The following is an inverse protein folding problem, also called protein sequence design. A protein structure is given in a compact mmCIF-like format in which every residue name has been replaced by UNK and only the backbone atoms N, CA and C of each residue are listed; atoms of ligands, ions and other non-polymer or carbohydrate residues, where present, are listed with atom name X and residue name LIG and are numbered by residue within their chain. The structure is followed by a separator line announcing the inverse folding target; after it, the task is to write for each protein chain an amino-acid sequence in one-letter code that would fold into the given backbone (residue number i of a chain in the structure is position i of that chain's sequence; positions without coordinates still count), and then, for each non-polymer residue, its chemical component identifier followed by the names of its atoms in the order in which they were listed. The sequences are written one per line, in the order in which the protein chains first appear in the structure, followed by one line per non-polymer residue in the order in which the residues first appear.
data_IF_507846544461
#
_entry.id   IF_507846544461
#
_cell.length_a   1.000
_cell.length_b   1.000
_cell.length_c   1.000
_cell.angle_alpha   90.00
_cell.angle_beta   90.00
_cell.angle_gamma   90.00
#
_symmetry.space_group_name_H-M   'P 1'
#
loop_
_entity.id
_entity.type
_entity.pdbx_description
1 polymer ?
#
# COMPACT_ATOMS: atom_id res chain seq x y z
N UNK A 1 -39.30 -8.57 -27.87
CA UNK A 1 -38.30 -9.14 -27.42
C UNK A 1 -37.37 -7.91 -26.38
N UNK A 2 -37.70 -8.61 -25.04
CA UNK A 2 -36.27 -7.40 -24.29
C UNK A 2 -34.94 -8.34 -24.43
N UNK A 3 -34.02 -7.77 -24.56
CA UNK A 3 -32.62 -8.82 -24.53
C UNK A 3 -32.35 -8.74 -23.00
N UNK A 4 -32.37 -9.62 -22.30
CA UNK A 4 -31.85 -9.86 -20.46
C UNK A 4 -30.08 -9.91 -20.70
N UNK A 5 -29.26 -8.60 -20.44
CA UNK A 5 -27.91 -8.89 -20.29
C UNK A 5 -27.69 -10.13 -19.45
N UNK A 6 -26.26 -10.39 -19.62
CA UNK A 6 -26.44 -11.90 -18.75
C UNK A 6 -25.31 -11.32 -17.68
N UNK A 7 -25.53 -12.19 -16.56
CA UNK A 7 -25.06 -11.64 -15.55
C UNK A 7 -23.45 -11.93 -15.26
N UNK A 8 -22.42 -11.16 -14.80
CA UNK A 8 -21.01 -11.85 -14.71
C UNK A 8 -20.48 -13.02 -14.00
N UNK A 9 -19.81 -13.70 -14.21
CA UNK A 9 -19.74 -15.29 -13.51
C UNK A 9 -19.25 -15.10 -12.22
N UNK A 10 -18.79 -14.04 -11.58
CA UNK A 10 -18.48 -13.65 -10.06
C UNK A 10 -19.62 -13.18 -9.27
N UNK A 11 -20.21 -13.06 -9.63
CA UNK A 11 -22.13 -12.79 -8.70
C UNK A 11 -22.54 -14.09 -8.28
N UNK A 12 -21.86 -15.38 -9.05
CA UNK A 12 -22.70 -16.59 -8.45
C UNK A 12 -21.35 -17.14 -7.37
N UNK A 13 -20.88 -16.68 -7.12
CA UNK A 13 -20.25 -17.26 -5.73
C UNK A 13 -20.91 -16.39 -4.49
N UNK A 14 -21.68 -17.38 -4.12
CA UNK A 14 -22.61 -16.69 -2.85
C UNK A 14 -22.05 -17.35 -2.10
N UNK A 15 -20.87 -16.95 -1.34
CA UNK A 15 -20.71 -17.30 0.21
C UNK A 15 -21.49 -17.43 0.91
N UNK A 16 -22.07 -18.88 1.51
CA UNK A 16 -22.85 -19.46 2.11
C UNK A 16 -22.20 -19.00 3.97
N UNK A 17 -22.28 -17.95 4.54
CA UNK A 17 -21.86 -17.46 5.51
C UNK A 17 -22.52 -18.30 6.75
N UNK A 18 -22.33 -19.63 7.26
CA UNK A 18 -23.11 -20.13 8.64
C UNK A 18 -23.20 -19.65 9.56
N UNK A 19 -23.71 -19.21 10.26
CA UNK A 19 -24.42 -18.14 11.30
C UNK A 19 -24.79 -18.86 12.19
N UNK A 20 -23.49 -19.97 13.26
CA UNK A 20 -23.75 -20.61 14.42
C UNK A 20 -23.64 -19.41 15.52
N UNK A 21 -24.49 -19.00 15.95
CA UNK A 21 -24.47 -18.12 17.82
C UNK A 21 -24.74 -19.86 18.57
N UNK A 22 -23.87 -20.07 19.23
CA UNK A 22 -23.28 -20.39 20.47
C UNK A 22 -23.72 -19.39 21.67
N UNK A 23 -24.40 -19.31 22.60
CA UNK A 23 -24.67 -18.34 23.51
C UNK A 23 -24.71 -19.33 24.92
N UNK A 24 -23.19 -19.72 25.09
CA UNK A 24 -23.28 -20.64 26.76
C UNK A 24 -22.43 -19.72 28.30
N UNK A 25 -22.77 -18.94 28.54
CA UNK A 25 -22.34 -18.65 29.69
C UNK A 25 -22.44 -19.69 30.98
N UNK A 26 -21.37 -20.25 31.67
CA UNK A 26 -21.90 -20.83 32.66
C UNK A 26 -20.00 -20.32 33.27
N UNK A 27 -20.08 -19.85 34.59
CA UNK A 27 -19.29 -19.65 35.24
C UNK A 27 -18.84 -20.86 36.27
N UNK A 28 -17.71 -21.11 36.54
CA UNK A 28 -17.40 -21.89 37.94
C UNK A 28 -16.08 -21.50 37.94
N UNK A 29 -15.46 -21.40 39.36
CA UNK A 29 -14.56 -20.78 39.50
C UNK A 29 -13.11 -21.79 40.11
N UNK A 30 -11.68 -21.37 40.30
CA UNK A 30 -10.93 -21.79 40.87
C UNK A 30 -10.19 -23.20 40.82
N UNK A 31 -8.98 -23.03 40.44
CA UNK A 31 -7.48 -23.79 41.21
C UNK A 31 -6.40 -22.59 40.79
N UNK A 32 -5.78 -22.90 41.66
CA UNK A 32 -4.34 -21.74 41.51
C UNK A 32 -3.09 -23.01 40.13
N UNK A 33 -2.82 -22.44 39.56
CA UNK A 33 -1.79 -22.43 38.79
C UNK A 33 -1.00 -21.47 37.80
N UNK A 34 0.12 -20.81 38.45
CA UNK A 34 0.54 -19.61 38.08
C UNK A 34 1.24 -20.17 36.56
N UNK A 35 0.27 -19.46 35.31
CA UNK A 35 1.13 -19.79 34.33
C UNK A 35 1.34 -17.96 33.80
N UNK A 36 2.06 -17.37 34.04
CA UNK A 36 2.33 -15.87 33.77
C UNK A 36 2.33 -15.82 32.62
N UNK A 37 1.02 -15.70 31.77
CA UNK A 37 1.13 -15.08 30.60
C UNK A 37 1.99 -13.75 30.62
N UNK A 38 3.05 -13.95 30.57
CA UNK A 38 3.49 -12.92 30.12
C UNK A 38 3.08 -12.03 28.21
N UNK A 39 2.07 -11.01 28.76
CA UNK A 39 1.96 -10.00 27.95
C UNK A 39 3.38 -9.59 27.24
N UNK A 40 3.45 -10.26 26.06
CA UNK A 40 4.54 -9.18 24.86
C UNK A 40 3.84 -7.97 24.67
N UNK A 41 4.00 -7.19 25.57
CA UNK A 41 3.77 -6.02 25.09
C UNK A 41 5.02 -6.15 23.97
N UNK A 42 4.19 -5.89 22.47
CA UNK A 42 5.64 -5.39 21.43
C UNK A 42 5.73 -4.32 21.81
N UNK A 43 6.79 -3.38 22.08
CA UNK A 43 7.52 -2.21 22.35
C UNK A 43 7.66 -2.65 20.34
N UNK A 44 7.27 -1.93 19.61
CA UNK A 44 7.21 -1.17 18.59
C UNK A 44 8.73 -0.74 18.37
N UNK A 45 10.30 -1.50 18.23
CA UNK A 45 11.41 -1.23 18.04
C UNK A 45 11.07 0.01 17.44
N UNK A 46 11.60 1.17 17.05
CA UNK A 46 11.52 2.33 16.75
C UNK A 46 12.62 2.30 15.53
N UNK A 47 13.30 0.82 15.18
CA UNK A 47 14.49 0.87 14.29
C UNK A 47 13.96 -0.91 13.57
N UNK A 48 12.42 -0.71 12.85
CA UNK A 48 12.12 -2.14 12.11
C UNK A 48 13.03 -1.99 11.12
N UNK A 49 13.42 -3.50 10.48
CA UNK A 49 13.94 -3.30 9.29
C UNK A 49 13.47 -4.48 8.74
N UNK A 50 12.98 -4.75 7.73
CA UNK A 50 12.03 -5.04 6.79
C UNK A 50 12.37 -6.52 6.19
N UNK A 51 14.09 -6.17 6.20
CA UNK A 51 14.74 -7.22 5.25
C UNK A 51 15.25 -8.34 6.62
N UNK A 52 15.58 -7.68 8.04
CA UNK A 52 15.96 -8.49 8.91
C UNK A 52 14.51 -9.69 9.49
N UNK A 53 13.24 -9.14 9.24
CA UNK A 53 11.82 -9.28 9.61
C UNK A 53 11.88 -10.82 8.47
N UNK A 54 12.10 -10.95 7.35
CA UNK A 54 12.15 -11.47 6.10
C UNK A 54 13.60 -12.30 5.68
N UNK A 55 14.64 -11.91 5.27
CA UNK A 55 15.85 -12.73 4.71
C UNK A 55 16.60 -13.29 5.89
N UNK A 56 16.37 -14.91 6.58
CA UNK A 56 16.58 -15.77 6.95
C UNK A 56 16.66 -15.79 8.66
N UNK A 57 15.35 -14.78 8.60
CA UNK A 57 14.79 -14.89 9.80
C UNK A 57 13.69 -16.23 10.59
N UNK A 58 13.85 -16.77 11.44
CA UNK A 58 13.40 -18.52 11.04
C UNK A 58 11.53 -18.52 11.61
N UNK A 59 11.23 -17.09 11.89
CA UNK A 59 9.89 -17.51 12.12
C UNK A 59 9.01 -17.08 10.85
N UNK A 60 9.49 -15.80 10.13
CA UNK A 60 9.62 -16.17 8.38
C UNK A 60 9.26 -17.66 7.66
N UNK A 61 10.42 -18.19 7.71
CA UNK A 61 10.56 -19.21 6.76
C UNK A 61 9.98 -20.24 7.29
N UNK A 62 9.87 -20.52 9.11
CA UNK A 62 8.87 -21.43 9.02
C UNK A 62 7.18 -21.37 8.85
N UNK A 63 6.62 -19.95 8.95
CA UNK A 63 5.46 -19.66 8.60
C UNK A 63 5.43 -20.26 6.54
N UNK A 64 6.46 -19.39 6.38
CA UNK A 64 6.33 -19.84 4.62
C UNK A 64 6.09 -21.42 4.06
N UNK A 65 7.19 -22.42 5.41
CA UNK A 65 7.09 -23.42 5.17
C UNK A 65 5.70 -24.50 5.10
N UNK A 66 5.01 -23.57 6.21
CA UNK A 66 3.74 -24.05 6.68
C UNK A 66 2.79 -24.13 5.94
N UNK A 67 2.65 -22.78 5.06
CA UNK A 67 1.62 -22.56 3.69
C UNK A 67 2.39 -23.12 2.17
N UNK A 68 3.28 -23.91 2.49
CA UNK A 68 3.93 -24.52 1.21
C UNK A 68 4.65 -23.59 0.68
N UNK A 69 4.87 -22.24 0.73
CA UNK A 69 5.22 -21.52 -0.10
C UNK A 69 6.67 -21.04 -0.77
N UNK A 70 7.13 -21.17 -2.21
CA UNK A 70 8.26 -21.24 -2.46
C UNK A 70 9.18 -20.01 -1.66
N UNK A 71 10.41 -20.57 -1.55
CA UNK A 71 11.24 -19.19 -0.83
C UNK A 71 11.80 -18.59 -2.10
N UNK A 72 11.59 -18.84 -3.58
CA UNK A 72 12.64 -17.86 -4.59
C UNK A 72 11.44 -17.30 -5.27
N UNK A 73 11.48 -15.92 -5.22
CA UNK A 73 10.56 -14.84 -5.39
C UNK A 73 9.95 -15.14 -6.84
N UNK A 74 10.84 -15.12 -7.78
CA UNK A 74 11.27 -15.96 -9.17
C UNK A 74 10.01 -16.77 -9.44
N UNK A 75 9.70 -17.86 -8.96
CA UNK A 75 8.94 -18.90 -9.07
C UNK A 75 7.80 -18.41 -7.77
N UNK A 76 7.53 -17.70 -6.99
CA UNK A 76 6.26 -17.29 -6.75
C UNK A 76 5.21 -16.78 -7.43
N UNK A 77 3.65 -16.20 -7.03
CA UNK A 77 2.56 -15.82 -7.52
C UNK A 77 2.71 -14.14 -6.35
N UNK A 78 2.25 -13.31 -6.94
CA UNK A 78 2.56 -11.61 -6.37
C UNK A 78 0.42 -11.41 -6.27
N UNK A 79 -0.14 -11.04 -5.50
CA UNK A 79 -1.46 -10.83 -5.20
C UNK A 79 -1.13 -9.49 -5.73
N UNK A 80 -1.79 -8.53 -6.53
CA UNK A 80 -2.07 -7.40 -6.80
C UNK A 80 -3.95 -6.86 -6.11
N UNK A 81 -3.67 -6.35 -4.99
CA UNK A 81 -4.59 -6.31 -3.94
C UNK A 81 -5.08 -4.99 -4.64
N UNK A 82 -5.72 -4.94 -5.43
CA UNK A 82 -5.97 -3.39 -5.79
C UNK A 82 -7.35 -2.69 -5.37
N UNK A 83 -6.89 -2.16 -4.86
CA UNK A 83 -7.76 -0.51 -4.44
C UNK A 83 -8.13 -1.21 -2.62
N UNK A 84 -7.37 -2.52 -2.05
CA UNK A 84 -7.67 -3.07 -0.85
C UNK A 84 -6.94 -2.07 0.00
N UNK A 85 -7.88 -1.87 1.23
CA UNK A 85 -7.07 -1.33 2.07
C UNK A 85 -5.92 -2.28 3.17
N UNK A 86 -4.88 -1.70 3.54
CA UNK A 86 -4.29 -2.51 4.57
C UNK A 86 -4.73 -3.42 5.63
N UNK A 87 -5.94 -2.85 6.33
CA UNK A 87 -6.83 -3.88 6.85
C UNK A 87 -7.54 -4.59 6.21
N UNK A 88 -7.91 -4.63 5.27
CA UNK A 88 -8.63 -5.51 4.31
C UNK A 88 -7.41 -6.75 4.27
N UNK A 89 -6.49 -6.24 3.87
CA UNK A 89 -5.65 -7.34 3.38
C UNK A 89 -4.90 -8.32 4.60
N UNK A 90 -5.14 -6.96 6.13
CA UNK A 90 -4.92 -8.32 7.12
C UNK A 90 -5.43 -9.22 7.30
N UNK A 91 -7.08 -8.81 7.37
CA UNK A 91 -8.05 -9.64 7.58
C UNK A 91 -8.19 -10.81 6.82
N UNK A 92 -7.77 -10.84 5.63
CA UNK A 92 -7.67 -11.96 4.56
C UNK A 92 -6.09 -12.83 4.77
N UNK A 93 -5.24 -12.53 5.13
CA UNK A 93 -3.87 -13.16 5.20
C UNK A 93 -3.96 -14.89 5.07
N UNK A 94 -4.74 -15.00 5.93
CA UNK A 94 -4.49 -16.60 6.04
C UNK A 94 -5.29 -17.39 4.65
N UNK A 95 -6.52 -16.67 3.84
CA UNK A 95 -6.80 -16.79 2.75
C UNK A 95 -5.53 -17.30 1.48
N UNK A 96 -5.15 -15.81 1.97
CA UNK A 96 -4.02 -15.18 0.40
C UNK A 96 -2.95 -16.35 0.94
N UNK A 97 -1.98 -16.83 2.25
CA UNK A 97 -1.24 -17.11 2.56
C UNK A 97 -1.60 -18.88 2.21
N UNK A 98 -2.73 -19.51 2.42
CA UNK A 98 -3.64 -20.79 1.80
C UNK A 98 -3.53 -20.91 0.30
N UNK A 99 -4.00 -19.55 -0.90
CA UNK A 99 -3.72 -20.04 -1.74
C UNK A 99 -2.47 -19.87 -2.68
N UNK A 100 -1.40 -19.99 -2.11
CA UNK A 100 -0.16 -20.04 -2.54
C UNK A 100 0.53 -18.50 -2.66
N UNK A 101 0.42 -17.47 -2.51
CA UNK A 101 0.95 -15.77 -3.00
C UNK A 101 2.10 -15.98 -1.85
N UNK A 102 3.05 -15.58 -2.47
CA UNK A 102 4.22 -15.14 -1.78
C UNK A 102 4.71 -14.01 -1.37
N UNK A 103 3.69 -12.99 -2.07
CA UNK A 103 4.04 -11.11 -2.05
C UNK A 103 2.75 -10.80 -2.38
N UNK A 104 2.44 -9.74 -1.97
CA UNK A 104 1.05 -8.71 -2.13
C UNK A 104 1.62 -7.30 -2.10
N UNK A 105 1.64 -6.72 -3.71
CA UNK A 105 1.18 -5.55 -4.07
C UNK A 105 0.04 -5.05 -3.83
N UNK A 106 0.64 -3.57 -2.83
CA UNK A 106 -0.37 -2.72 -2.38
C UNK A 106 -0.57 -1.63 -3.02
N UNK A 107 -1.15 -0.78 -3.44
CA UNK A 107 -1.97 0.73 -4.07
C UNK A 107 -0.75 1.87 -3.50
N UNK A 108 -0.09 2.86 -4.25
CA UNK A 108 0.09 3.83 -3.74
C UNK A 108 -0.01 4.45 -2.03
N UNK A 109 1.00 4.26 -1.36
CA UNK A 109 0.87 4.63 0.10
C UNK A 109 0.96 5.82 0.33
N UNK A 110 1.31 6.60 -0.42
CA UNK A 110 1.22 8.27 -0.01
C UNK A 110 -0.22 9.08 0.00
N UNK A 111 0.54 10.08 0.73
CA UNK A 111 -1.25 10.74 1.20
C UNK A 111 -1.14 11.20 -0.76
N UNK A 112 -2.50 11.20 -0.49
CA UNK A 112 -3.42 11.62 -1.69
C UNK A 112 -4.16 12.50 -1.96
N UNK A 113 -4.49 12.90 -3.05
CA UNK A 113 -5.63 14.24 -3.32
C UNK A 113 -7.15 13.36 -3.02
N UNK A 114 -7.65 14.52 -2.04
CA UNK A 114 -8.72 13.94 -1.76
C UNK A 114 -9.93 14.81 -2.56
N UNK A 115 -10.85 13.43 -2.74
CA UNK A 115 -11.92 13.95 -3.73
C UNK A 115 -13.41 14.44 -3.28
N UNK A 116 -13.36 15.52 -3.21
CA UNK A 116 -14.08 16.68 -2.28
C UNK A 116 -15.25 17.46 -3.08
N UNK A 117 -14.98 17.29 -4.48
CA UNK A 117 -16.53 18.21 -5.09
C UNK A 117 -16.90 18.27 -6.59
N UNK A 118 -16.58 16.49 -7.11
CA UNK A 118 -17.74 16.09 -7.54
C UNK A 118 -18.07 15.01 -7.67
N UNK A 119 -18.53 15.59 -6.79
CA UNK A 119 -19.73 13.96 -6.25
C UNK A 119 -19.95 12.72 -6.89
N UNK A 120 -18.46 11.91 -7.34
CA UNK A 120 -18.65 10.85 -7.36
C UNK A 120 -18.09 9.70 -7.28
N UNK A 121 -18.56 8.76 -6.89
CA UNK A 121 -18.25 7.41 -6.02
C UNK A 121 -16.11 7.58 -6.39
N UNK A 122 -16.08 6.39 -5.06
CA UNK A 122 -14.56 6.48 -5.27
C UNK A 122 -14.60 6.01 -6.26
N UNK A 123 -14.76 4.61 -6.96
CA UNK A 123 -14.86 3.73 -7.38
C UNK A 123 -14.75 4.63 -9.27
N UNK A 124 -14.98 5.77 -9.50
CA UNK A 124 -14.98 6.91 -10.39
C UNK A 124 -13.88 7.34 -10.19
N UNK A 125 -13.00 7.88 -9.56
CA UNK A 125 -11.70 8.35 -8.90
C UNK A 125 -10.41 7.55 -8.75
N UNK A 126 -10.50 6.39 -9.38
CA UNK A 126 -9.40 5.38 -8.45
C UNK A 126 -7.89 5.64 -8.84
N UNK A 127 -8.13 6.73 -9.73
CA UNK A 127 -6.60 7.52 -10.31
C UNK A 127 -6.25 8.27 -9.47
N UNK A 128 -7.27 8.66 -8.46
CA UNK A 128 -6.47 9.87 -7.19
C UNK A 128 -5.31 9.00 -6.62
N UNK A 129 -5.16 7.35 -6.48
CA UNK A 129 -4.30 6.95 -5.89
C UNK A 129 -2.38 7.19 -6.49
N UNK A 130 -2.83 7.58 -7.57
CA UNK A 130 -1.82 8.44 -8.32
C UNK A 130 -1.63 9.83 -8.74
N UNK A 131 -2.07 10.57 -7.31
CA UNK A 131 -1.95 11.95 -7.15
C UNK A 131 -1.47 12.30 -5.95
N UNK A 132 -0.03 11.91 -5.59
CA UNK A 132 0.71 12.03 -4.43
C UNK A 132 0.13 13.78 -4.25
N UNK A 133 0.11 14.35 -2.68
CA UNK A 133 0.16 15.60 -1.92
C UNK A 133 0.91 15.82 -1.59
N UNK A 134 1.63 14.92 -0.66
CA UNK A 134 2.92 14.41 0.19
C UNK A 134 3.16 13.30 0.49
N UNK A 135 4.97 13.25 1.09
CA UNK A 135 5.60 12.05 1.02
C UNK A 135 4.93 11.65 2.46
N UNK A 136 4.02 11.73 2.93
CA UNK A 136 3.60 11.01 4.07
C UNK A 136 2.85 9.33 3.65
N UNK A 137 3.11 8.71 4.85
CA UNK A 137 2.12 7.50 4.44
C UNK A 137 0.96 7.53 5.05
N UNK A 138 0.22 7.41 4.09
CA UNK A 138 -1.56 6.78 4.50
C UNK A 138 -2.09 7.55 3.53
N UNK A 139 -3.68 7.13 3.10
CA UNK A 139 -4.61 8.13 2.23
C UNK A 139 -6.03 7.14 2.82
N UNK A 140 -6.86 7.37 2.01
CA UNK A 140 -8.45 6.98 2.48
C UNK A 140 -8.31 5.74 1.71
N UNK A 141 -8.18 5.52 0.88
CA UNK A 141 -8.01 3.91 -0.09
C UNK A 141 -7.14 3.17 1.21
N UNK A 142 -5.94 3.14 0.81
CA UNK A 142 -4.62 2.25 1.91
C UNK A 142 -5.13 1.85 3.58
N UNK A 143 -5.37 3.05 4.40
CA UNK A 143 -5.12 3.54 4.77
C UNK A 143 -4.04 4.25 6.15
N UNK A 144 -4.01 4.29 7.16
CA UNK A 144 -2.96 5.11 7.94
C UNK A 144 -1.44 3.99 7.99
N UNK A 145 -0.76 4.74 8.41
CA UNK A 145 0.78 4.52 8.49
C UNK A 145 0.86 3.01 9.82
N UNK A 146 -0.32 3.12 10.66
CA UNK A 146 -0.24 2.13 11.58
C UNK A 146 -0.94 0.85 10.99
N UNK A 147 -1.80 0.90 10.35
CA UNK A 147 -2.50 -0.05 9.44
C UNK A 147 -1.48 -0.89 8.77
N UNK A 148 -0.31 0.11 8.24
CA UNK A 148 0.67 -0.44 7.13
C UNK A 148 1.78 -1.37 7.75
N UNK A 149 2.16 -0.67 9.15
CA UNK A 149 2.71 -1.55 10.26
C UNK A 149 2.14 -2.71 10.41
N UNK A 150 0.96 -3.01 11.07
CA UNK A 150 0.03 -4.14 11.57
C UNK A 150 -0.24 -4.90 10.72
N UNK A 151 -0.10 -4.63 9.26
CA UNK A 151 -0.41 -5.36 8.09
C UNK A 151 1.07 -6.30 7.28
N UNK A 152 2.17 -5.54 7.35
CA UNK A 152 3.45 -5.81 7.07
C UNK A 152 3.91 -6.98 8.30
N UNK A 153 3.32 -6.57 9.27
CA UNK A 153 3.22 -7.67 10.88
C UNK A 153 2.90 -9.07 10.10
N UNK A 154 1.65 -9.04 9.88
CA UNK A 154 0.74 -9.65 9.66
C UNK A 154 1.06 -10.78 8.09
N UNK A 155 1.55 -10.23 7.23
CA UNK A 155 2.19 -10.98 6.04
C UNK A 155 3.48 -11.51 6.53
N UNK A 156 4.36 -11.10 7.38
CA UNK A 156 5.83 -11.63 7.51
C UNK A 156 5.26 -13.03 8.17
N UNK A 157 4.74 -13.15 9.64
CA UNK A 157 4.02 -14.08 10.44
C UNK A 157 3.32 -15.05 9.61
N UNK A 158 3.11 -14.83 8.46
CA UNK A 158 2.16 -15.73 7.20
C UNK A 158 3.60 -15.96 6.16
N UNK A 159 4.60 -15.83 6.52
CA UNK A 159 5.73 -16.22 5.51
C UNK A 159 5.66 -15.39 4.14
N UNK A 160 4.51 -13.75 4.47
CA UNK A 160 4.64 -13.35 2.45
C UNK A 160 5.22 -11.94 2.67
N UNK A 161 5.58 -11.38 1.58
CA UNK A 161 6.12 -10.30 1.50
C UNK A 161 5.75 -9.09 0.98
N UNK A 162 6.16 -7.86 1.48
CA UNK A 162 4.57 -6.64 0.85
C UNK A 162 5.60 -5.42 -0.15
N UNK A 163 5.33 -5.70 -0.90
CA UNK A 163 5.61 -4.48 -2.44
C UNK A 163 4.65 -3.62 -2.14
N UNK A 164 4.97 -2.24 -2.10
CA UNK A 164 4.71 -1.45 -2.01
C UNK A 164 4.45 -0.53 -3.65
N UNK A 165 3.29 0.08 -3.64
CA UNK A 165 3.65 0.65 -5.36
C UNK A 165 4.40 2.59 -5.11
N UNK A 166 5.74 3.28 -5.73
CA UNK A 166 5.69 4.51 -5.23
C UNK A 166 5.50 4.95 -6.18
N UNK A 167 5.12 6.03 -6.31
CA UNK A 167 4.73 7.57 -7.20
C UNK A 167 6.16 8.30 -6.57
N UNK A 168 7.06 8.17 -7.46
CA UNK A 168 7.90 9.25 -6.89
C UNK A 168 8.44 10.17 -8.64
N UNK A 169 7.75 9.80 -9.47
CA UNK A 169 7.77 11.40 -10.16
C UNK A 169 7.51 12.85 -10.05
N UNK A 170 5.70 12.56 -9.45
CA UNK A 170 4.98 13.93 -10.05
C UNK A 170 3.92 14.13 -8.56
N UNK A 171 3.85 14.45 -8.23
CA UNK A 171 2.03 14.67 -7.35
C UNK A 171 1.31 15.24 -8.60
N UNK A 172 0.15 15.28 -7.97
CA UNK A 172 -1.31 16.21 -8.21
C UNK A 172 -1.37 17.31 -8.98
N UNK A 173 -2.37 17.36 -10.19
CA UNK A 173 -1.83 18.72 -11.14
C UNK A 173 -2.78 19.54 -10.52
N UNK A 174 -3.37 19.93 -9.15
CA UNK A 174 -3.76 20.56 -8.38
C UNK A 174 -3.05 21.13 -7.27
N UNK A 175 -2.20 22.34 -7.15
CA UNK A 175 -1.20 22.83 -6.71
C UNK A 175 -1.84 23.22 -5.25
N UNK A 176 -2.74 23.65 -5.36
CA UNK A 176 -3.47 23.95 -4.14
C UNK A 176 -3.65 22.69 -2.75
N UNK A 177 -4.05 21.55 -3.66
CA UNK A 177 -4.07 20.29 -3.34
C UNK A 177 -2.77 19.72 -2.43
N UNK A 178 -1.37 20.22 -3.03
CA UNK A 178 -0.35 19.65 -2.57
C UNK A 178 -0.17 20.63 -1.32
N UNK A 179 0.53 19.99 0.12
CA UNK A 179 0.68 20.11 1.33
C UNK A 179 1.80 21.75 1.36
N UNK A 180 1.36 22.69 2.11
CA UNK A 180 2.52 23.57 1.82
C UNK A 180 3.65 23.28 2.28
N UNK A 181 4.33 22.13 2.61
CA UNK A 181 6.06 22.26 2.95
C UNK A 181 6.29 21.46 2.14
N UNK A 182 5.64 21.24 1.05
CA UNK A 182 6.14 20.60 -0.76
C UNK A 182 5.78 21.85 -1.37
N UNK A 183 4.76 23.24 -1.39
CA UNK A 183 4.51 24.24 -2.13
C UNK A 183 5.45 25.42 -2.74
N UNK A 184 6.46 24.74 -2.87
CA UNK A 184 8.03 25.62 -3.41
C UNK A 184 8.49 25.37 -4.86
N UNK A 185 8.85 26.51 -5.44
CA UNK A 185 8.74 26.32 -6.99
C UNK A 185 10.41 25.42 -7.38
N UNK A 186 10.87 25.10 -6.84
CA UNK A 186 12.22 24.62 -7.05
C UNK A 186 12.29 23.13 -6.21
N UNK A 187 11.41 22.84 -6.13
CA UNK A 187 10.71 21.62 -5.85
C UNK A 187 10.08 20.71 -7.21
N UNK A 188 9.81 21.17 -7.95
CA UNK A 188 9.33 21.04 -9.11
C UNK A 188 9.63 21.51 -10.41
N UNK A 189 10.14 20.82 -11.57
CA UNK A 189 10.45 21.55 -13.08
C UNK A 189 8.79 22.61 -13.53
N UNK A 190 9.69 23.50 -14.05
CA UNK A 190 8.67 24.34 -14.61
C UNK A 190 7.84 24.21 -15.73
N UNK A 191 6.33 24.75 -15.50
CA UNK A 191 5.25 23.97 -16.72
C UNK A 191 5.50 24.10 -17.81
N UNK A 192 6.22 25.75 -17.86
CA UNK A 192 6.70 26.43 -19.17
C UNK A 192 7.75 25.64 -19.93
N UNK A 193 8.63 25.04 -19.24
CA UNK A 193 9.61 24.41 -19.98
C UNK A 193 9.33 23.49 -21.55
N UNK A 194 7.97 22.72 -21.28
CA UNK A 194 7.58 22.02 -22.29
C UNK A 194 6.27 22.68 -23.00
N UNK A 195 6.04 22.20 -24.16
CA UNK A 195 4.47 22.55 -24.63
C UNK A 195 3.59 21.91 -24.08
N UNK A 196 2.40 22.65 -24.74
CA UNK A 196 1.55 22.16 -24.43
C UNK A 196 0.34 23.09 -23.07
N UNK A 197 -0.67 22.75 -22.91
CA UNK A 197 -1.88 23.66 -21.66
C UNK A 197 -0.95 23.29 -20.20
N UNK A 198 -0.14 22.18 -20.17
CA UNK A 198 -0.01 22.16 -18.45
C UNK A 198 1.76 22.07 -18.68
N UNK A 199 2.31 21.74 -19.95
CA UNK A 199 3.47 21.88 -19.96
C UNK A 199 3.71 19.93 -20.26
N UNK A 200 2.85 19.33 -20.43
CA UNK A 200 2.18 18.19 -20.67
C UNK A 200 2.50 17.23 -22.17
N UNK A 201 3.23 18.48 -22.94
CA UNK A 201 3.11 17.55 -24.17
C UNK A 201 4.93 16.99 -24.84
N UNK A 202 4.78 15.51 -24.53
CA UNK A 202 6.20 14.90 -23.97
C UNK A 202 6.62 14.21 -24.94
N UNK A 203 7.77 14.51 -26.31
CA UNK A 203 8.49 13.50 -26.50
C UNK A 203 8.86 12.22 -26.27
N UNK A 204 8.04 11.58 -26.39
CA UNK A 204 9.61 10.27 -25.53
C UNK A 204 10.51 10.14 -26.30
N UNK A 205 10.61 10.24 -27.67
CA UNK A 205 12.09 10.64 -27.76
C UNK A 205 13.14 11.25 -27.45
N UNK A 206 12.51 12.48 -26.67
CA UNK A 206 13.68 13.36 -26.01
C UNK A 206 13.92 12.65 -24.44
N UNK A 207 15.12 12.53 -24.49
CA UNK A 207 15.32 11.95 -22.61
C UNK A 207 15.47 13.46 -21.98
N UNK A 208 15.37 14.59 -22.28
CA UNK A 208 14.94 15.62 -21.36
C UNK A 208 13.43 16.08 -21.37
N UNK A 209 12.84 15.39 -22.17
CA UNK A 209 11.15 15.98 -22.25
C UNK A 209 10.82 14.97 -20.70
N UNK A 210 11.38 13.69 -21.29
CA UNK A 210 10.65 12.34 -19.86
C UNK A 210 11.10 12.34 -18.72
N UNK A 211 12.24 13.64 -18.41
CA UNK A 211 12.53 13.53 -17.36
C UNK A 211 11.46 14.90 -16.56
N UNK A 212 11.62 16.05 -17.33
CA UNK A 212 11.24 17.23 -17.14
C UNK A 212 9.84 18.11 -17.57
N UNK A 213 9.01 16.94 -18.29
CA UNK A 213 7.93 17.70 -18.73
C UNK A 213 6.50 17.28 -17.65
N UNK A 214 5.74 17.68 -17.91
CA UNK A 214 4.57 17.43 -16.80
C UNK A 214 3.92 16.15 -17.55
N UNK A 215 3.83 15.21 -16.51
CA UNK A 215 2.97 13.69 -17.12
C UNK A 215 1.23 14.42 -17.19
N UNK A 216 0.33 14.07 -18.06
CA UNK A 216 -0.87 14.73 -17.95
C UNK A 216 -0.89 15.78 -17.06
N UNK A 217 -0.26 16.70 -17.41
CA UNK A 217 -0.51 18.06 -16.73
C UNK A 217 0.22 18.07 -14.63
N UNK A 218 0.56 16.63 -14.67
CA UNK A 218 0.62 16.84 -12.95
C UNK A 218 2.05 17.07 -12.50
N UNK A 219 2.23 17.53 -11.56
CA UNK A 219 3.69 18.27 -10.77
C UNK A 219 4.59 17.70 -10.56
N UNK A 220 5.36 17.58 -11.80
CA UNK A 220 6.58 17.06 -12.22
C UNK A 220 7.65 17.26 -11.55
N UNK A 221 8.37 16.45 -10.38
CA UNK A 221 9.22 16.54 -9.43
C UNK A 221 10.50 16.44 -9.61
N UNK A 222 11.35 17.61 -9.25
CA UNK A 222 12.43 17.94 -9.66
C UNK A 222 13.55 17.01 -8.40
N UNK A 223 13.98 15.60 -9.21
CA UNK A 223 14.22 14.80 -8.55
C UNK A 223 16.13 15.47 -8.38
N UNK A 224 16.72 16.22 -8.97
CA UNK A 224 17.89 16.33 -9.07
C UNK A 224 17.77 17.41 -7.52
N UNK A 225 17.48 18.34 -7.67
CA UNK A 225 17.08 19.05 -6.43
C UNK A 225 17.24 18.10 -4.67
N UNK A 226 18.44 18.22 -3.68
CA UNK A 226 18.57 17.79 -2.98
C UNK A 226 17.49 17.08 -1.79
N UNK A 227 16.75 18.28 -1.86
CA UNK A 227 15.63 18.35 -0.67
C UNK A 227 14.41 17.60 -1.16
N UNK A 228 14.03 17.33 -2.37
CA UNK A 228 13.14 16.77 -2.96
C UNK A 228 13.71 15.14 -2.85
N UNK A 229 14.93 14.93 -3.23
CA UNK A 229 15.67 13.54 -2.90
C UNK A 229 15.62 12.86 -1.43
N UNK A 230 16.11 14.18 -0.62
CA UNK A 230 16.19 13.61 0.58
C UNK A 230 14.74 13.18 1.52
N UNK A 231 13.63 13.89 0.96
CA UNK A 231 12.02 13.53 1.33
C UNK A 231 11.92 12.78 0.74
N UNK A 232 12.05 11.89 -0.11
CA UNK A 232 11.62 10.55 -0.80
C UNK A 232 12.46 9.98 -0.18
N UNK A 233 13.70 9.98 -0.06
CA UNK A 233 14.41 8.51 0.65
C UNK A 233 13.75 8.28 1.95
N UNK A 234 13.29 9.41 3.20
CA UNK A 234 13.41 9.26 4.22
C UNK A 234 11.47 8.71 3.93
N UNK A 235 10.97 9.24 3.26
CA UNK A 235 9.75 8.57 3.36
C UNK A 235 10.39 6.71 2.50
N UNK A 236 11.05 6.60 1.97
CA UNK A 236 11.14 4.75 1.25
C UNK A 236 11.72 4.83 2.80
N UNK A 237 12.89 4.94 3.31
CA UNK A 237 13.28 4.98 4.43
C UNK A 237 12.09 4.53 5.80
N UNK A 238 10.86 5.43 5.99
CA UNK A 238 10.03 4.87 6.67
C UNK A 238 9.09 4.13 6.33
N UNK A 239 8.65 3.72 5.20
CA UNK A 239 8.28 2.63 4.76
C UNK A 239 8.88 1.29 4.66
N UNK A 240 10.31 0.89 4.38
CA UNK A 240 11.62 -0.02 4.93
C UNK A 240 11.42 -0.77 6.55
N UNK A 241 11.03 0.84 7.40
CA UNK A 241 11.07 0.68 8.56
C UNK A 241 9.93 0.64 8.96
N UNK A 242 8.75 0.34 8.41
CA UNK A 242 7.43 -0.09 8.74
C UNK A 242 7.61 -1.41 8.07
N UNK A 243 8.30 -2.29 7.98
CA UNK A 243 8.36 -3.74 7.44
C UNK A 243 8.07 -4.06 5.78
N UNK A 244 8.08 -2.83 4.97
CA UNK A 244 7.75 -3.36 3.66
C UNK A 244 9.26 -3.40 2.93
N UNK A 245 8.76 -4.98 2.23
CA UNK A 245 10.29 -5.45 1.40
C UNK A 245 9.93 -5.12 -0.16
N UNK A 246 9.38 -4.44 -0.52
CA UNK A 246 10.19 -3.78 -1.77
C UNK A 246 9.21 -2.58 -2.38
#
# INVERSE_FOLDING_TARGET
MKHRKPTPAWQKLGLRVSKKLAVGATALATVFGGLAVASVSAQASTDRNSYADTVGNPTFEAARKKYGLTKEMKNGAILHAWMWSFNTITEHMDEIAEAGYTSIQTEPMSKIKVNDANGKKFTENWYYVYQPTNTSIGNFVVGSEDDLKAMTVAAHAHGIRIIVDVVANHFTADWNAIDSDWQKSEYFHARNSCSGSGGDNIDYSNRWQVTHCHLLGLWDLNTANPEVANRMHDFLKTAVNDGVDG
#
